data_IF_209475532426
#
_entry.id   IF_209475532426
#
_cell.length_a   1.000
_cell.length_b   1.000
_cell.length_c   1.000
_cell.angle_alpha   90.00
_cell.angle_beta   90.00
_cell.angle_gamma   90.00
#
_symmetry.space_group_name_H-M   'P 1'
#
loop_
_entity.id
_entity.type
_entity.pdbx_description
1 polymer ?
#
# COMPACT_ATOMS: atom_id res chain seq x y z
N UNK A 1 23.78 27.99 -41.72
CA UNK A 1 23.58 27.76 -40.20
C UNK A 1 22.19 26.41 -40.13
N UNK A 2 22.55 25.15 -39.92
CA UNK A 2 22.25 24.42 -40.66
C UNK A 2 20.82 24.12 -39.61
N UNK A 3 20.11 23.14 -40.43
CA UNK A 3 19.12 22.13 -39.75
C UNK A 3 19.11 21.07 -38.21
N UNK A 4 20.62 20.56 -37.97
CA UNK A 4 20.87 20.30 -36.82
C UNK A 4 20.74 21.27 -35.92
N UNK A 5 20.76 22.39 -35.62
CA UNK A 5 20.64 22.88 -34.72
C UNK A 5 19.00 23.11 -33.98
N UNK A 6 18.20 23.36 -34.78
CA UNK A 6 16.81 22.83 -35.03
C UNK A 6 16.44 22.03 -33.77
N UNK A 7 16.85 20.19 -34.71
CA UNK A 7 17.22 19.26 -34.43
C UNK A 7 17.54 18.73 -32.75
N UNK A 8 18.67 19.44 -32.93
CA UNK A 8 19.23 19.58 -30.96
C UNK A 8 18.24 20.25 -29.92
N UNK A 9 17.65 21.84 -30.61
CA UNK A 9 17.20 22.38 -29.57
C UNK A 9 15.69 21.33 -29.49
N UNK A 10 15.07 20.97 -30.87
CA UNK A 10 13.79 19.97 -30.06
C UNK A 10 14.19 18.72 -29.49
N UNK A 11 15.39 18.24 -29.71
CA UNK A 11 15.95 16.88 -28.59
C UNK A 11 15.89 17.24 -27.24
N UNK A 12 16.65 18.83 -27.11
CA UNK A 12 16.63 19.84 -25.43
C UNK A 12 15.25 20.04 -24.71
N UNK A 13 14.15 20.18 -26.09
CA UNK A 13 12.87 20.71 -25.28
C UNK A 13 12.28 19.36 -24.90
N UNK A 14 12.40 17.86 -25.60
CA UNK A 14 11.57 17.10 -25.66
C UNK A 14 12.16 16.22 -24.23
N UNK A 15 13.36 16.20 -23.93
CA UNK A 15 14.07 15.72 -22.82
C UNK A 15 13.56 16.74 -21.32
N UNK A 16 13.37 18.28 -21.56
CA UNK A 16 13.11 19.20 -21.01
C UNK A 16 11.47 18.95 -20.11
N UNK A 17 10.64 18.41 -20.81
CA UNK A 17 8.95 17.91 -21.07
C UNK A 17 8.76 16.51 -20.29
N UNK A 18 9.92 15.94 -20.44
CA UNK A 18 9.54 13.69 -19.91
C UNK A 18 9.58 13.86 -18.00
N UNK A 19 9.67 15.22 -17.52
CA UNK A 19 9.22 15.11 -15.61
C UNK A 19 8.07 15.72 -15.75
N UNK A 20 7.12 14.99 -16.08
CA UNK A 20 5.06 15.79 -16.25
C UNK A 20 4.61 15.14 -15.24
N UNK A 21 5.50 15.39 -13.56
CA UNK A 21 4.87 15.57 -12.52
C UNK A 21 4.07 14.32 -12.18
N UNK A 22 3.86 13.06 -11.97
CA UNK A 22 3.29 11.88 -11.48
C UNK A 22 2.47 12.60 -9.99
N UNK A 23 2.72 13.71 -9.78
CA UNK A 23 2.18 14.18 -8.36
C UNK A 23 0.76 14.62 -8.50
N UNK A 24 -0.40 14.47 -9.22
CA UNK A 24 -1.31 15.08 -9.75
C UNK A 24 -2.42 13.43 -9.50
N UNK A 25 -1.57 12.25 -8.95
CA UNK A 25 -2.66 11.06 -9.12
C UNK A 25 -2.73 10.17 -7.35
N UNK A 26 -1.97 10.59 -6.37
CA UNK A 26 -1.56 10.12 -5.50
C UNK A 26 -0.83 10.68 -4.18
N UNK A 27 -1.19 11.75 -3.71
CA UNK A 27 -0.10 12.11 -2.70
C UNK A 27 -0.06 11.03 -1.17
N UNK A 28 1.33 10.51 -1.24
CA UNK A 28 1.74 9.41 0.00
C UNK A 28 1.72 9.91 0.73
N UNK A 29 1.75 11.22 1.49
CA UNK A 29 1.49 11.62 2.80
C UNK A 29 -0.24 11.48 3.16
N UNK A 30 -1.18 11.00 2.09
CA UNK A 30 -2.48 11.58 2.62
C UNK A 30 -2.72 9.85 2.16
N UNK A 31 -2.23 8.97 1.53
CA UNK A 31 -2.58 8.10 1.40
C UNK A 31 -2.18 7.02 1.38
N UNK A 32 -1.82 6.68 2.95
CA UNK A 32 -1.61 5.75 3.98
C UNK A 32 -1.99 5.64 5.48
N UNK A 33 -3.08 6.37 5.57
CA UNK A 33 -4.00 6.49 6.83
C UNK A 33 -4.11 4.65 6.89
N UNK A 34 -4.56 4.64 8.66
CA UNK A 34 -4.55 3.61 9.05
C UNK A 34 -6.07 3.29 8.33
N UNK A 35 -6.41 1.70 7.48
CA UNK A 35 -7.84 1.78 7.23
C UNK A 35 -8.80 0.83 8.09
N UNK A 36 -7.85 0.23 9.22
CA UNK A 36 -8.75 -0.16 10.20
C UNK A 36 -8.76 -1.26 10.70
N UNK A 37 -7.67 -1.70 10.71
CA UNK A 37 -7.24 -2.83 11.80
C UNK A 37 -6.99 -2.93 12.65
N UNK A 38 -6.25 -1.94 13.52
CA UNK A 38 -5.76 -1.37 15.06
C UNK A 38 -7.21 -0.98 15.29
N UNK A 39 -7.61 -0.12 14.94
CA UNK A 39 -9.01 0.97 15.54
C UNK A 39 -10.22 0.12 15.45
N UNK A 40 -10.63 -1.31 14.64
CA UNK A 40 -12.11 -1.57 15.03
C UNK A 40 -12.95 -1.66 13.59
N UNK A 41 -12.31 0.07 12.78
CA UNK A 41 -13.24 0.06 11.48
C UNK A 41 -13.34 -0.91 10.32
N UNK A 42 -12.37 -1.61 10.38
CA UNK A 42 -13.00 -3.41 9.75
C UNK A 42 -13.51 -3.71 10.61
N UNK A 43 -14.62 -4.60 10.29
CA UNK A 43 -15.59 -5.88 11.35
C UNK A 43 -14.67 -6.83 11.40
N UNK A 44 -14.37 -7.87 11.97
CA UNK A 44 -14.04 -8.98 12.32
C UNK A 44 -14.82 -10.06 11.33
N UNK A 45 -15.31 -9.71 10.76
CA UNK A 45 -16.79 -10.54 9.77
C UNK A 45 -15.44 -10.53 8.50
N UNK A 46 -15.43 -9.23 8.33
CA UNK A 46 -14.56 -8.76 7.30
C UNK A 46 -12.68 -9.57 6.93
N UNK A 47 -12.74 -9.93 8.13
CA UNK A 47 -11.16 -11.01 8.21
C UNK A 47 -11.31 -12.20 8.52
N UNK A 48 -10.51 -12.98 7.70
CA UNK A 48 -10.51 -14.36 7.56
C UNK A 48 -9.19 -15.15 6.79
N UNK A 49 -8.81 -16.20 7.43
CA UNK A 49 -7.84 -16.86 7.05
C UNK A 49 -8.21 -18.18 6.67
N UNK A 50 -7.66 -18.93 5.59
CA UNK A 50 -7.44 -20.33 5.51
C UNK A 50 -6.96 -21.17 6.20
N UNK A 51 -6.62 -21.15 7.30
CA UNK A 51 -6.75 -21.90 8.63
C UNK A 51 -6.32 -21.42 9.44
N UNK A 52 -6.33 -21.75 11.22
CA UNK A 52 -5.89 -21.31 12.18
C UNK A 52 -5.22 -22.07 13.06
N UNK A 53 -4.05 -22.22 14.02
CA UNK A 53 -3.51 -23.14 15.05
C UNK A 53 -5.52 -23.05 15.99
N UNK A 54 -5.63 -22.61 16.29
CA UNK A 54 -6.90 -22.29 17.62
C UNK A 54 -7.89 -21.11 16.96
N UNK A 55 -8.78 -21.15 17.92
CA UNK A 55 -9.68 -20.33 18.03
C UNK A 55 -9.13 -18.86 18.35
N UNK A 56 -7.86 -19.08 19.89
CA UNK A 56 -7.28 -17.97 20.31
C UNK A 56 -6.31 -17.52 19.27
N UNK A 57 -5.99 -18.09 18.10
CA UNK A 57 -5.16 -17.13 17.12
C UNK A 57 -5.57 -17.35 15.70
N UNK A 58 -7.45 -17.22 15.91
CA UNK A 58 -7.96 -16.68 14.74
C UNK A 58 -7.69 -15.70 14.25
N UNK A 59 -8.36 -15.80 13.10
CA UNK A 59 -7.95 -14.41 11.78
C UNK A 59 -8.26 -13.26 12.66
N UNK A 60 -9.18 -12.81 13.19
CA UNK A 60 -9.99 -11.92 14.17
C UNK A 60 -8.76 -11.36 14.86
N UNK A 61 -7.90 -11.75 15.56
CA UNK A 61 -6.76 -11.67 16.62
C UNK A 61 -5.49 -10.68 15.52
N UNK A 62 -5.39 -10.75 14.30
CA UNK A 62 -4.58 -10.37 13.64
C UNK A 62 -4.33 -8.80 13.61
N UNK A 63 -5.16 -8.31 14.26
CA UNK A 63 -5.08 -6.77 14.33
C UNK A 63 -3.86 -5.91 15.21
N UNK A 64 -2.92 -5.10 14.50
CA UNK A 64 -1.88 -4.14 14.75
C UNK A 64 -2.03 -3.68 16.36
N UNK A 65 -1.22 -4.04 17.18
CA UNK A 65 -1.23 -3.23 18.28
C UNK A 65 -2.14 -3.89 19.15
N UNK A 66 -2.86 -5.11 18.93
CA UNK A 66 -3.92 -5.93 19.76
C UNK A 66 -3.66 -7.24 20.66
N UNK A 67 -3.78 -7.34 22.17
CA UNK A 67 -3.49 -8.33 22.44
C UNK A 67 -4.88 -9.49 23.09
N UNK A 68 -5.68 -9.48 21.85
CA UNK A 68 -7.23 -10.37 22.14
C UNK A 68 -6.26 -11.37 22.16
N UNK A 69 -7.08 -12.80 22.16
CA UNK A 69 -6.87 -13.78 22.22
C UNK A 69 -4.99 -14.21 22.83
N UNK A 70 -4.72 -15.07 22.01
CA UNK A 70 -3.08 -15.65 22.01
C UNK A 70 -1.93 -14.59 21.55
N UNK A 71 -2.52 -13.17 21.25
CA UNK A 71 -2.11 -11.73 20.81
C UNK A 71 -2.23 -11.80 19.31
N UNK A 72 -2.11 -12.58 18.10
CA UNK A 72 -1.97 -12.73 17.16
C UNK A 72 -2.49 -13.91 16.36
N UNK A 73 -2.56 -13.90 14.86
CA UNK A 73 -2.92 -14.91 14.21
C UNK A 73 -1.98 -15.96 13.84
N UNK A 74 -2.06 -16.94 14.02
CA UNK A 74 -1.31 -18.24 13.63
C UNK A 74 -2.21 -19.12 12.58
N UNK A 75 -1.22 -19.96 11.59
CA UNK A 75 -1.86 -20.48 10.49
C UNK A 75 -1.91 -21.81 11.06
N UNK A 76 -2.79 -23.03 10.83
CA UNK A 76 -2.78 -24.28 11.18
C UNK A 76 -1.51 -25.06 10.62
N UNK A 77 -1.01 -25.94 11.37
CA UNK A 77 0.41 -26.39 11.04
C UNK A 77 -0.14 -27.52 9.81
N UNK A 78 1.15 -27.87 9.06
CA UNK A 78 0.79 -28.58 8.03
C UNK A 78 0.27 -30.54 8.28
#
# INVERSE_FOLDING_TARGET
MGPEALSSLLLLLLVASGDADMKGHFDPAKCRYALGMQDRTIPDSDISASSSWSDSTAARHSRLESSDGDGAWCPAGS
#
